data_IF_558093173941
#
_entry.id   IF_558093173941
#
_cell.length_a   1.000
_cell.length_b   1.000
_cell.length_c   1.000
_cell.angle_alpha   90.00
_cell.angle_beta   90.00
_cell.angle_gamma   90.00
#
_symmetry.space_group_name_H-M   'P 1'
#
loop_
_entity.id
_entity.type
_entity.pdbx_description
1 polymer ?
#
# COMPACT_ATOMS: atom_id res chain seq x y z
N UNK A 1 52.33 8.91 49.37
CA UNK A 1 53.78 8.80 49.22
C UNK A 1 53.71 9.12 47.86
N UNK A 2 54.86 10.28 47.50
CA UNK A 2 54.62 10.81 46.43
C UNK A 2 55.52 10.03 45.36
N UNK A 3 55.19 10.36 44.03
CA UNK A 3 55.86 11.73 43.07
C UNK A 3 55.68 11.37 42.00
N UNK A 4 55.29 12.18 40.91
CA UNK A 4 55.94 13.10 40.20
C UNK A 4 56.38 12.55 38.86
N UNK A 5 55.91 13.03 37.77
CA UNK A 5 56.92 13.82 36.19
C UNK A 5 55.72 14.70 35.96
N UNK A 6 55.78 15.90 35.69
CA UNK A 6 55.03 17.08 35.04
C UNK A 6 56.37 16.92 33.93
N UNK A 7 55.90 17.48 32.66
CA UNK A 7 56.33 18.82 31.89
C UNK A 7 55.64 19.23 30.88
N UNK A 8 55.69 21.17 31.52
CA UNK A 8 55.22 22.25 31.24
C UNK A 8 55.97 22.58 29.50
N UNK A 9 55.23 23.09 28.84
CA UNK A 9 55.17 24.86 28.15
C UNK A 9 53.93 25.66 27.22
N UNK A 10 53.23 26.05 27.83
CA UNK A 10 53.07 27.37 27.67
C UNK A 10 53.48 28.14 26.29
N UNK A 11 52.06 28.85 25.68
CA UNK A 11 51.60 29.48 25.74
C UNK A 11 51.64 30.63 24.39
N UNK A 12 50.90 31.29 24.10
CA UNK A 12 50.06 32.93 24.14
C UNK A 12 49.00 33.04 23.25
N UNK A 13 48.30 33.96 24.03
CA UNK A 13 46.85 34.47 23.53
C UNK A 13 46.96 35.30 22.71
N UNK A 14 46.05 35.35 21.92
CA UNK A 14 45.75 37.04 20.87
C UNK A 14 44.53 37.12 20.72
N UNK A 15 43.36 37.57 21.16
CA UNK A 15 42.46 38.60 20.60
C UNK A 15 42.86 39.76 19.94
N UNK A 16 42.02 40.00 18.67
CA UNK A 16 41.40 41.36 18.36
C UNK A 16 40.31 41.07 17.50
N UNK A 17 39.67 42.37 17.45
CA UNK A 17 37.90 41.97 16.40
C UNK A 17 38.60 42.96 15.20
N UNK A 18 37.63 42.84 13.85
CA UNK A 18 37.66 43.34 12.67
C UNK A 18 37.61 44.47 12.38
N UNK A 19 38.00 44.70 11.03
CA UNK A 19 37.33 45.98 10.50
C UNK A 19 36.72 45.59 9.17
N UNK A 20 35.35 46.14 8.94
CA UNK A 20 35.21 47.59 8.95
C UNK A 20 34.81 47.82 7.05
N UNK A 21 33.06 47.80 6.90
CA UNK A 21 33.05 48.15 5.60
C UNK A 21 33.42 49.33 5.15
N UNK A 22 33.91 49.62 3.64
CA UNK A 22 32.89 51.13 3.53
C UNK A 22 32.68 50.96 2.21
N UNK A 23 31.19 51.91 1.85
CA UNK A 23 30.84 53.05 1.06
C UNK A 23 30.18 52.16 0.00
N UNK A 24 28.61 52.47 -0.07
CA UNK A 24 27.93 53.32 -1.46
C UNK A 24 28.94 53.74 -3.00
N UNK A 25 28.34 53.29 -3.98
CA UNK A 25 28.41 53.85 -5.31
C UNK A 25 28.47 53.40 -6.47
N UNK A 26 26.93 53.50 -6.70
CA UNK A 26 26.19 54.03 -8.47
C UNK A 26 25.72 52.52 -8.39
N UNK A 27 24.42 52.27 -9.10
CA UNK A 27 23.67 53.50 -9.72
C UNK A 27 23.96 53.06 -11.01
N UNK A 28 23.25 51.76 -11.73
CA UNK A 28 23.29 51.92 -13.29
C UNK A 28 22.35 50.97 -13.38
N UNK A 29 20.96 51.12 -14.22
CA UNK A 29 19.76 50.30 -14.57
C UNK A 29 20.51 49.74 -15.77
N UNK A 30 19.80 48.34 -16.20
CA UNK A 30 19.51 48.20 -17.46
C UNK A 30 18.19 48.62 -18.19
N UNK A 31 18.21 49.36 -19.20
CA UNK A 31 17.53 49.85 -20.11
C UNK A 31 16.91 48.65 -21.00
N UNK A 32 15.71 48.14 -21.28
CA UNK A 32 15.16 48.61 -22.53
C UNK A 32 15.32 46.33 -22.87
N UNK A 33 13.84 45.52 -22.39
CA UNK A 33 13.74 44.65 -23.41
C UNK A 33 12.17 44.75 -23.29
N UNK A 34 11.53 44.75 -25.12
CA UNK A 34 10.52 45.13 -25.70
C UNK A 34 9.45 43.65 -24.80
N UNK A 35 8.16 43.90 -24.56
CA UNK A 35 7.60 42.99 -24.42
C UNK A 35 6.90 42.96 -25.38
N UNK A 36 7.09 41.80 -26.66
CA UNK A 36 5.88 41.26 -27.04
C UNK A 36 4.95 40.60 -26.65
N UNK A 37 3.48 41.05 -27.03
CA UNK A 37 2.63 40.56 -26.74
C UNK A 37 2.20 39.15 -27.79
N UNK A 38 1.79 38.49 -26.97
CA UNK A 38 1.68 37.30 -27.41
C UNK A 38 -0.05 37.19 -27.45
N UNK A 39 -0.13 36.61 -28.32
CA UNK A 39 -2.12 36.40 -28.08
C UNK A 39 -2.19 35.43 -27.32
N UNK A 40 -3.42 35.88 -26.96
CA UNK A 40 -4.19 34.98 -26.27
C UNK A 40 -4.98 34.24 -26.80
N UNK A 41 -4.74 32.85 -26.95
CA UNK A 41 -5.56 31.49 -27.86
C UNK A 41 -7.25 31.69 -26.71
N UNK A 42 -7.91 32.00 -27.41
CA UNK A 42 -9.12 31.43 -26.78
C UNK A 42 -9.62 30.28 -26.84
N UNK A 43 -9.63 29.63 -25.71
CA UNK A 43 -9.83 28.52 -24.88
C UNK A 43 -11.64 28.52 -25.06
N UNK A 44 -11.68 27.61 -26.26
CA UNK A 44 -13.31 27.55 -26.39
C UNK A 44 -13.78 26.59 -24.93
N UNK A 45 -15.04 27.20 -24.34
CA UNK A 45 -15.72 27.03 -23.36
C UNK A 45 -16.33 25.23 -23.55
N UNK A 46 -16.87 24.20 -22.25
CA UNK A 46 -17.30 23.35 -22.89
C UNK A 46 -18.67 23.47 -23.19
N UNK A 47 -19.02 23.24 -24.73
CA UNK A 47 -20.40 22.84 -25.08
C UNK A 47 -21.73 22.29 -24.51
N UNK A 48 -22.96 23.15 -24.34
CA UNK A 48 -23.99 23.15 -23.38
C UNK A 48 -24.71 21.70 -23.70
N UNK A 49 -24.88 20.78 -22.75
CA UNK A 49 -25.64 19.50 -23.12
C UNK A 49 -27.04 19.84 -23.87
N UNK A 50 -27.33 18.94 -24.81
CA UNK A 50 -28.92 19.22 -24.79
C UNK A 50 -29.77 18.80 -23.69
N UNK A 51 -31.02 19.63 -23.63
CA UNK A 51 -31.99 19.28 -22.44
C UNK A 51 -32.96 18.95 -24.02
N UNK A 52 -33.48 17.01 -23.64
CA UNK A 52 -34.14 16.34 -24.27
C UNK A 52 -35.66 16.61 -23.41
N UNK A 53 -36.53 17.45 -24.35
CA UNK A 53 -37.72 17.56 -23.82
C UNK A 53 -38.89 16.86 -24.74
N UNK A 54 -38.68 15.73 -24.19
CA UNK A 54 -39.21 14.22 -24.49
C UNK A 54 -40.96 14.57 -23.49
N UNK A 55 -41.77 14.97 -24.54
CA UNK A 55 -42.95 14.34 -24.03
C UNK A 55 -43.73 13.44 -23.39
N UNK A 56 -44.31 13.79 -22.03
CA UNK A 56 -45.14 12.85 -21.28
C UNK A 56 -45.98 12.75 -21.59
N UNK A 57 -46.60 11.53 -22.54
CA UNK A 57 -47.60 11.31 -22.71
C UNK A 57 -47.86 9.95 -22.54
N UNK A 58 -48.91 8.97 -21.92
CA UNK A 58 -49.21 7.49 -22.29
C UNK A 58 -48.39 6.89 -21.03
N UNK A 59 -49.35 6.63 -19.91
CA UNK A 59 -49.58 5.23 -19.16
C UNK A 59 -48.44 5.00 -18.96
N UNK A 60 -47.74 4.73 -17.28
CA UNK A 60 -47.44 4.19 -16.31
C UNK A 60 -48.58 2.99 -16.39
N UNK A 61 -47.84 2.03 -16.91
CA UNK A 61 -48.78 0.55 -16.24
C UNK A 61 -47.90 0.05 -15.09
N UNK A 62 -49.30 -0.12 -13.71
CA UNK A 62 -48.58 -0.45 -12.08
C UNK A 62 -47.98 -1.82 -12.47
N UNK A 63 -46.44 -1.84 -11.87
CA UNK A 63 -45.62 -2.88 -11.81
C UNK A 63 -46.41 -3.95 -10.82
N UNK A 64 -46.60 -4.71 -11.21
CA UNK A 64 -47.30 -6.23 -9.82
C UNK A 64 -46.71 -6.32 -9.28
N UNK A 65 -46.95 -6.12 -7.83
CA UNK A 65 -45.86 -6.20 -6.62
C UNK A 65 -45.90 -7.75 -6.60
N UNK A 66 -44.83 -8.28 -6.97
CA UNK A 66 -45.02 -9.73 -6.54
C UNK A 66 -45.35 -9.86 -5.18
N UNK A 67 -45.55 -10.44 -4.09
CA UNK A 67 -45.74 -11.15 -2.85
C UNK A 67 -44.09 -11.58 -2.57
N UNK A 68 -43.50 -10.71 -1.33
CA UNK A 68 -42.47 -11.67 -0.74
C UNK A 68 -43.39 -13.05 -0.32
N UNK A 69 -42.09 -14.13 -0.89
CA UNK A 69 -42.88 -15.40 -0.15
C UNK A 69 -41.55 -15.72 0.92
N UNK A 70 -42.00 -15.79 2.11
CA UNK A 70 -41.27 -16.03 3.19
C UNK A 70 -41.01 -17.62 3.26
N UNK A 71 -39.80 -17.65 4.09
CA UNK A 71 -38.73 -19.24 4.42
C UNK A 71 -39.15 -19.97 4.64
N UNK A 72 -40.11 -21.23 3.94
CA UNK A 72 -40.88 -21.95 4.37
C UNK A 72 -40.35 -23.26 3.36
N UNK A 73 -39.47 -23.99 3.74
CA UNK A 73 -39.52 -26.07 3.92
C UNK A 73 -39.01 -26.25 2.67
N UNK A 74 -37.93 -27.27 2.83
CA UNK A 74 -38.18 -28.25 1.90
C UNK A 74 -37.85 -28.49 0.84
N UNK A 75 -36.61 -28.71 0.45
CA UNK A 75 -36.19 -29.37 -0.75
C UNK A 75 -34.61 -30.07 -0.41
N UNK A 76 -34.55 -31.21 0.15
CA UNK A 76 -33.74 -32.34 0.26
C UNK A 76 -32.73 -32.58 -0.84
N UNK A 77 -31.54 -31.86 -1.46
CA UNK A 77 -31.00 -32.65 -2.31
C UNK A 77 -30.48 -31.45 -3.29
N UNK A 78 -29.18 -30.51 -2.41
CA UNK A 78 -28.29 -30.03 -3.52
C UNK A 78 -26.78 -29.59 -2.15
N UNK A 79 -26.47 -30.90 -1.80
CA UNK A 79 -24.80 -30.31 -1.46
C UNK A 79 -24.16 -30.66 -2.32
N UNK A 80 -23.86 -29.49 -3.08
CA UNK A 80 -22.95 -29.50 -4.36
C UNK A 80 -22.49 -27.75 -3.94
N UNK A 81 -21.20 -27.85 -3.80
CA UNK A 81 -20.05 -26.99 -4.24
C UNK A 81 -20.75 -25.54 -3.42
N UNK A 82 -20.63 -25.10 -2.12
CA UNK A 82 -20.55 -23.93 -1.75
C UNK A 82 -18.93 -23.88 -1.96
N UNK A 83 -18.58 -23.13 -3.11
CA UNK A 83 -17.12 -22.82 -3.61
C UNK A 83 -16.59 -21.71 -1.71
N UNK A 84 -15.61 -22.34 -1.60
CA UNK A 84 -14.44 -21.90 -0.66
C UNK A 84 -14.12 -19.96 -1.15
N UNK A 85 -15.04 -19.48 -0.25
CA UNK A 85 -14.61 -18.01 -0.97
C UNK A 85 -13.62 -17.21 0.03
N UNK A 86 -12.77 -16.60 -0.63
CA UNK A 86 -11.52 -16.12 -0.20
C UNK A 86 -12.08 -14.92 0.63
N UNK A 87 -12.05 -15.15 1.74
CA UNK A 87 -12.47 -13.54 3.00
C UNK A 87 -11.24 -12.22 2.53
N UNK A 88 -11.40 -11.83 1.59
CA UNK A 88 -10.10 -11.03 1.63
C UNK A 88 -11.18 -9.49 0.93
N UNK A 89 -10.24 -8.38 1.24
CA UNK A 89 -11.15 -6.86 0.86
C UNK A 89 -9.81 -6.31 0.41
N UNK A 90 -9.79 -5.40 -0.88
CA UNK A 90 -10.62 -6.01 -1.72
C UNK A 90 -10.69 -7.23 -2.59
N UNK A 91 -11.93 -7.53 -2.92
CA UNK A 91 -11.46 -9.32 -3.60
C UNK A 91 -10.84 -9.22 -4.64
N UNK A 92 -9.97 -10.18 -4.66
CA UNK A 92 -8.90 -10.12 -5.86
C UNK A 92 -9.21 -9.98 -6.78
N UNK A 93 -8.79 -10.17 -8.03
CA UNK A 93 -9.08 -10.48 -9.39
C UNK A 93 -9.21 -11.76 -10.09
N UNK A 94 -7.93 -12.15 -9.68
CA UNK A 94 -7.85 -14.01 -10.00
C UNK A 94 -8.01 -15.05 -8.57
N UNK A 95 -8.63 -16.01 -8.46
CA UNK A 95 -7.85 -16.56 -7.75
C UNK A 95 -8.18 -18.38 -8.15
N UNK A 96 -7.21 -19.25 -8.01
CA UNK A 96 -7.31 -20.33 -8.30
C UNK A 96 -6.64 -21.44 -6.57
N UNK A 97 -7.80 -22.04 -6.38
CA UNK A 97 -7.44 -23.01 -5.04
C UNK A 97 -7.36 -24.40 -5.24
N UNK A 98 -6.10 -25.07 -4.40
CA UNK A 98 -5.72 -26.45 -4.42
C UNK A 98 -6.75 -26.97 -3.29
N UNK A 99 -6.84 -28.16 -3.26
CA UNK A 99 -7.73 -28.68 -2.19
C UNK A 99 -6.76 -29.32 -0.64
N UNK A 100 -5.39 -28.50 -0.80
CA UNK A 100 -4.75 -28.72 0.49
C UNK A 100 -4.66 -27.14 1.10
N UNK A 101 -4.19 -27.78 2.54
CA UNK A 101 -4.17 -25.82 3.49
C UNK A 101 -2.71 -26.54 4.23
N UNK A 102 -2.21 -25.44 4.65
CA UNK A 102 -0.93 -25.11 5.06
C UNK A 102 -1.15 -24.95 6.70
N UNK A 103 -0.80 -25.09 7.79
CA UNK A 103 -0.61 -24.91 8.96
C UNK A 103 0.48 -23.80 9.67
N UNK A 104 0.32 -22.64 10.03
CA UNK A 104 0.87 -21.67 9.99
C UNK A 104 2.09 -21.81 11.08
N UNK A 105 2.13 -22.84 11.74
CA UNK A 105 3.08 -23.77 12.58
C UNK A 105 4.40 -23.98 11.95
N UNK A 106 4.42 -24.24 10.61
CA UNK A 106 5.46 -24.74 10.00
C UNK A 106 6.29 -23.57 9.02
N UNK A 107 5.48 -22.45 9.00
CA UNK A 107 6.54 -21.32 8.74
C UNK A 107 7.87 -20.56 9.91
N UNK A 108 8.92 -20.99 8.80
CA UNK A 108 9.93 -20.60 9.88
C UNK A 108 11.02 -19.57 9.54
N UNK A 109 10.64 -18.73 8.95
CA UNK A 109 11.33 -17.03 8.58
C UNK A 109 10.44 -16.81 7.48
N UNK A 110 10.54 -15.50 7.69
CA UNK A 110 10.22 -14.15 6.67
C UNK A 110 11.30 -13.93 5.60
N UNK A 111 11.76 -13.97 4.10
CA UNK A 111 12.62 -13.57 3.55
C UNK A 111 11.93 -12.56 3.19
N UNK A 112 12.97 -11.33 3.36
CA UNK A 112 12.61 -9.66 3.01
C UNK A 112 13.65 -9.10 2.06
N UNK A 113 14.07 -8.16 1.54
CA UNK A 113 14.62 -7.37 1.03
C UNK A 113 14.64 -5.83 2.31
N UNK A 114 16.03 -5.34 2.41
CA UNK A 114 15.90 -3.69 2.81
C UNK A 114 14.42 -2.97 2.64
N UNK A 115 14.30 -2.90 1.64
CA UNK A 115 13.27 -2.20 0.38
C UNK A 115 11.71 -2.48 1.10
N UNK A 116 11.54 -4.06 1.76
CA UNK A 116 10.31 -4.47 2.30
C UNK A 116 9.92 -4.92 3.34
N UNK A 117 11.19 -4.41 4.11
CA UNK A 117 11.41 -4.30 5.77
C UNK A 117 9.61 -4.05 6.28
N UNK A 118 9.13 -3.02 6.28
CA UNK A 118 8.10 -2.76 6.51
C UNK A 118 6.79 -3.58 6.56
N UNK A 119 6.69 -4.15 5.26
CA UNK A 119 5.79 -5.03 4.68
C UNK A 119 6.32 -6.14 5.46
N UNK A 120 7.32 -7.12 5.61
CA UNK A 120 7.82 -7.92 6.71
C UNK A 120 7.52 -7.92 7.97
N UNK A 121 7.46 -6.60 8.50
CA UNK A 121 7.35 -6.19 9.86
C UNK A 121 5.90 -6.37 10.28
N UNK A 122 5.13 -6.35 9.36
CA UNK A 122 3.54 -5.99 9.17
C UNK A 122 3.45 -7.70 9.31
N UNK A 123 3.93 -8.77 8.26
CA UNK A 123 3.27 -9.86 8.44
C UNK A 123 4.19 -10.47 9.49
N UNK A 124 5.29 -10.47 10.03
CA UNK A 124 5.56 -10.62 11.11
C UNK A 124 4.80 -10.72 12.24
N UNK A 125 4.45 -9.52 12.70
CA UNK A 125 3.21 -9.19 13.89
C UNK A 125 1.90 -9.71 13.66
N UNK A 126 1.65 -9.77 12.35
CA UNK A 126 0.03 -10.39 12.48
C UNK A 126 0.47 -12.18 12.56
N UNK A 127 1.59 -12.66 11.72
CA UNK A 127 1.64 -14.42 12.01
C UNK A 127 1.94 -14.46 13.50
N UNK A 128 2.40 -13.55 14.09
CA UNK A 128 2.95 -13.62 15.36
C UNK A 128 1.32 -13.63 16.61
N UNK A 129 0.30 -12.80 16.10
CA UNK A 129 -0.96 -12.51 16.53
C UNK A 129 -1.65 -13.61 16.18
N UNK A 130 -1.69 -14.46 14.86
CA UNK A 130 -2.54 -15.95 14.68
C UNK A 130 -2.49 -16.91 15.07
N UNK A 131 -0.88 -17.25 14.70
CA UNK A 131 -0.33 -18.19 15.42
C UNK A 131 0.76 -18.70 16.52
N UNK A 132 0.76 -17.36 17.30
CA UNK A 132 1.84 -17.37 18.78
C UNK A 132 2.85 -17.58 18.71
N UNK A 133 3.43 -17.49 16.89
CA UNK A 133 5.05 -17.61 16.57
C UNK A 133 5.57 -16.65 16.16
N UNK A 134 6.93 -16.70 16.68
CA UNK A 134 8.01 -15.53 16.45
C UNK A 134 9.02 -15.93 15.03
N UNK A 135 8.55 -15.20 14.15
CA UNK A 135 9.09 -15.55 12.99
C UNK A 135 10.11 -14.65 12.72
N UNK A 136 11.46 -15.16 12.52
CA UNK A 136 13.18 -14.07 11.93
C UNK A 136 12.25 -13.66 10.65
N UNK A 137 12.96 -12.34 10.61
CA UNK A 137 13.18 -11.44 9.22
C UNK A 137 14.48 -11.41 8.80
N UNK A 138 14.52 -12.51 7.56
CA UNK A 138 16.38 -12.84 7.49
C UNK A 138 16.25 -11.97 5.46
N UNK A 139 17.48 -12.33 4.93
CA UNK A 139 17.82 -11.01 4.05
C UNK A 139 17.43 -12.40 2.67
N UNK A 140 16.99 -11.93 1.89
CA UNK A 140 16.98 -13.66 0.51
C UNK A 140 18.31 -13.44 0.32
N UNK A 141 19.34 -12.85 0.19
CA UNK A 141 20.89 -13.51 -0.18
C UNK A 141 21.15 -14.46 0.88
N UNK A 142 20.59 -14.43 2.46
CA UNK A 142 21.37 -15.59 3.39
C UNK A 142 20.84 -16.41 3.70
N UNK A 143 19.81 -17.13 2.99
CA UNK A 143 19.21 -18.41 3.16
C UNK A 143 19.08 -19.22 1.74
N UNK A 144 19.74 -20.48 1.98
CA UNK A 144 19.74 -21.62 1.31
C UNK A 144 18.44 -22.33 1.33
N UNK A 145 17.51 -22.36 1.84
CA UNK A 145 16.46 -23.19 1.54
C UNK A 145 14.80 -23.07 2.02
N UNK A 146 14.26 -22.83 0.99
CA UNK A 146 12.76 -22.04 0.84
C UNK A 146 11.56 -23.09 1.36
N UNK A 147 11.77 -24.20 2.52
CA UNK A 147 11.22 -25.08 3.02
C UNK A 147 10.78 -24.08 4.53
N UNK A 148 9.01 -24.06 4.08
CA UNK A 148 8.33 -23.40 4.89
C UNK A 148 8.95 -21.81 5.60
N UNK A 149 8.99 -21.02 4.56
CA UNK A 149 9.37 -19.63 4.14
C UNK A 149 8.11 -18.88 3.88
N UNK A 150 7.88 -18.12 4.12
CA UNK A 150 7.68 -16.80 3.49
C UNK A 150 8.67 -15.57 2.53
N UNK A 151 8.58 -15.84 1.61
CA UNK A 151 9.43 -15.16 0.20
C UNK A 151 8.40 -14.24 -0.38
N UNK A 152 9.59 -12.73 0.06
CA UNK A 152 8.50 -11.62 -0.58
C UNK A 152 9.77 -10.68 -1.29
N UNK A 153 9.14 -10.05 -2.47
CA UNK A 153 10.36 -9.28 -3.19
C UNK A 153 10.02 -9.04 -4.80
N UNK A 154 10.65 -8.49 -5.69
CA UNK A 154 10.76 -8.33 -6.75
C UNK A 154 11.24 -9.19 -7.57
N UNK A 155 10.67 -9.87 -8.70
CA UNK A 155 11.95 -10.92 -9.61
C UNK A 155 12.92 -9.84 -10.20
N UNK A 156 12.87 -8.96 -10.77
CA UNK A 156 13.46 -7.61 -11.36
C UNK A 156 14.91 -7.55 -10.41
N UNK A 157 14.75 -7.10 -9.23
CA UNK A 157 15.87 -6.96 -8.30
C UNK A 157 16.03 -7.83 -7.64
N UNK A 158 15.80 -9.42 -7.34
CA UNK A 158 16.46 -10.39 -6.78
C UNK A 158 15.99 -11.99 -7.46
N UNK A 159 17.23 -12.21 -7.89
CA UNK A 159 17.15 -13.17 -8.51
C UNK A 159 16.25 -14.54 -7.66
N UNK A 160 16.63 -14.51 -6.53
CA UNK A 160 16.09 -15.81 -5.63
C UNK A 160 14.40 -15.64 -5.69
N UNK A 161 14.00 -14.61 -6.14
CA UNK A 161 12.61 -14.31 -6.15
C UNK A 161 12.13 -14.74 -7.51
N UNK A 162 12.70 -14.15 -8.54
CA UNK A 162 12.45 -14.63 -10.04
C UNK A 162 12.81 -16.06 -9.94
N UNK A 163 13.76 -16.78 -9.37
CA UNK A 163 13.94 -18.44 -9.92
C UNK A 163 12.60 -19.20 -9.36
N UNK A 164 12.34 -18.65 -7.73
CA UNK A 164 11.17 -19.21 -7.52
C UNK A 164 9.58 -19.16 -8.12
N UNK A 165 9.32 -17.60 -8.74
CA UNK A 165 8.42 -17.48 -9.84
C UNK A 165 8.82 -18.50 -10.90
N UNK A 166 9.95 -18.23 -11.55
CA UNK A 166 9.91 -19.59 -12.53
C UNK A 166 10.01 -21.36 -12.21
N UNK A 167 10.14 -21.38 -11.39
CA UNK A 167 9.71 -22.71 -10.42
C UNK A 167 8.87 -23.47 -10.30
N UNK A 168 7.64 -22.60 -9.92
CA UNK A 168 6.84 -22.49 -9.51
C UNK A 168 5.90 -22.24 -10.65
N UNK A 169 5.74 -21.95 -11.81
CA UNK A 169 4.68 -21.18 -12.72
C UNK A 169 4.35 -19.92 -12.15
N UNK A 170 4.84 -18.71 -11.42
CA UNK A 170 4.13 -18.01 -10.66
C UNK A 170 4.11 -16.65 -11.99
N UNK A 171 2.99 -16.50 -12.58
CA UNK A 171 2.79 -14.87 -13.30
C UNK A 171 2.71 -13.85 -12.55
N UNK A 172 3.41 -12.79 -12.54
CA UNK A 172 3.39 -11.35 -12.43
C UNK A 172 2.92 -10.59 -12.74
N UNK A 173 1.19 -10.04 -12.69
CA UNK A 173 0.78 -9.25 -13.44
C UNK A 173 1.35 -7.48 -13.97
N UNK A 174 1.05 -7.06 -14.92
CA UNK A 174 1.87 -5.78 -15.44
C UNK A 174 0.98 -4.65 -14.35
N UNK A 175 2.31 -4.14 -13.63
CA UNK A 175 2.25 -2.93 -12.68
C UNK A 175 2.55 -2.61 -11.69
N UNK A 176 3.23 -1.82 -11.06
CA UNK A 176 4.14 -1.21 -9.70
C UNK A 176 3.05 -1.64 -8.49
N UNK A 177 1.81 -1.65 -9.09
CA UNK A 177 0.83 -2.04 -6.98
C UNK A 177 0.28 -3.76 -7.80
N UNK A 178 0.78 -4.20 -8.77
CA UNK A 178 0.10 -5.41 -8.90
C UNK A 178 0.63 -6.58 -8.07
N UNK A 179 0.47 -7.59 -7.60
CA UNK A 179 0.95 -8.78 -6.97
C UNK A 179 0.73 -10.09 -7.86
N UNK A 180 1.74 -10.86 -7.18
CA UNK A 180 1.07 -12.67 -7.21
C UNK A 180 1.59 -13.17 -5.82
N UNK A 181 0.21 -13.70 -5.25
CA UNK A 181 0.84 -14.27 -4.35
C UNK A 181 0.61 -16.07 -3.94
N UNK A 182 1.46 -17.07 -4.19
CA UNK A 182 1.15 -18.24 -3.93
C UNK A 182 1.45 -18.69 -2.44
N UNK A 183 0.38 -19.80 -2.30
CA UNK A 183 1.04 -20.49 -0.96
C UNK A 183 0.79 -22.02 -1.21
N UNK A 184 1.18 -22.45 -0.91
CA UNK A 184 1.81 -24.53 -1.21
C UNK A 184 2.76 -24.54 -0.28
N UNK A 185 2.59 -26.28 0.05
CA UNK A 185 2.72 -26.30 1.11
C UNK A 185 4.99 -26.62 1.37
N UNK A 186 5.19 -25.99 0.51
CA UNK A 186 6.47 -25.61 0.10
C UNK A 186 6.83 -24.56 1.02
N UNK A 187 5.92 -23.44 1.01
CA UNK A 187 6.05 -22.40 1.66
C UNK A 187 5.04 -20.86 1.08
N UNK A 188 5.62 -19.91 1.41
CA UNK A 188 4.88 -19.03 0.63
C UNK A 188 5.42 -17.61 -0.40
N UNK A 189 4.84 -17.48 -1.53
CA UNK A 189 6.01 -16.27 -2.15
C UNK A 189 4.95 -15.21 -2.77
N UNK A 190 5.26 -13.83 -2.15
CA UNK A 190 4.69 -12.89 -2.81
C UNK A 190 5.43 -11.90 -3.96
N UNK A 191 5.47 -12.18 -5.01
CA UNK A 191 6.21 -11.08 -5.83
C UNK A 191 5.29 -10.25 -6.26
N UNK A 192 5.78 -9.41 -7.35
CA UNK A 192 5.71 -7.93 -7.76
C UNK A 192 6.28 -7.61 -8.68
N UNK A 193 5.78 -6.52 -9.59
CA UNK A 193 6.72 -5.57 -10.48
C UNK A 193 7.42 -4.01 -9.74
N UNK A 194 6.71 -4.15 -8.26
CA UNK A 194 7.26 -2.95 -7.85
C UNK A 194 7.02 -3.16 -6.10
N UNK A 195 7.37 -2.55 -5.17
CA UNK A 195 7.41 -1.97 -3.67
C UNK A 195 6.08 -2.11 -3.23
N UNK A 196 5.36 -1.50 -3.95
CA UNK A 196 3.59 -0.94 -3.56
C UNK A 196 3.20 -2.41 -3.97
N UNK A 197 3.45 -2.95 -4.74
CA UNK A 197 2.63 -4.33 -5.11
C UNK A 197 3.11 -5.61 -3.94
N UNK A 198 4.18 -5.38 -4.25
CA UNK A 198 4.59 -6.45 -2.98
C UNK A 198 3.86 -5.81 -1.46
N UNK A 199 3.84 -4.87 -0.83
CA UNK A 199 3.35 -4.25 -0.28
C UNK A 199 1.78 -4.60 0.30
N UNK A 200 1.06 -4.70 -0.79
CA UNK A 200 -0.78 -5.04 -1.03
C UNK A 200 -0.53 -6.67 -1.27
N UNK A 201 0.31 -7.84 -1.80
CA UNK A 201 0.08 -8.55 -1.52
C UNK A 201 0.59 -9.39 -0.02
N UNK A 202 0.78 -8.26 0.70
CA UNK A 202 1.49 -9.17 1.76
C UNK A 202 -0.21 -8.27 2.82
N UNK A 203 -0.86 -7.27 2.71
CA UNK A 203 -2.52 -7.35 3.25
C UNK A 203 -2.95 -7.80 2.82
N UNK A 204 -3.04 -8.47 1.48
CA UNK A 204 -3.70 -9.96 1.11
C UNK A 204 -3.76 -11.07 2.16
N UNK A 205 -2.09 -11.54 2.30
CA UNK A 205 -1.63 -12.30 2.65
C UNK A 205 -2.45 -12.54 4.74
N UNK A 206 -1.90 -10.81 5.41
CA UNK A 206 -2.46 -10.93 6.32
C UNK A 206 -4.11 -10.46 6.59
N UNK A 207 -4.84 -10.51 5.71
CA UNK A 207 -6.29 -10.93 5.89
C UNK A 207 -6.58 -12.11 5.58
N UNK A 208 -5.56 -12.79 4.87
CA UNK A 208 -5.79 -14.46 5.23
C UNK A 208 -5.67 -15.13 6.21
N UNK A 209 -4.41 -14.72 6.93
CA UNK A 209 -4.29 -15.14 8.31
C UNK A 209 -5.28 -15.04 9.33
N UNK A 210 -5.62 -13.82 9.46
CA UNK A 210 -6.78 -12.97 10.60
C UNK A 210 -8.21 -14.12 10.18
N UNK A 211 -8.24 -13.79 8.93
CA UNK A 211 -9.25 -14.70 8.80
C UNK A 211 -9.30 -16.61 8.53
N UNK A 212 -8.41 -16.84 8.93
CA UNK A 212 -8.15 -18.50 8.96
C UNK A 212 -7.94 -18.50 10.52
N UNK A 213 -8.09 -19.70 10.78
CA UNK A 213 -8.24 -20.13 11.99
C UNK A 213 -6.79 -21.10 12.09
N UNK A 214 -5.76 -20.32 12.29
CA UNK A 214 -4.38 -21.00 12.16
C UNK A 214 -3.87 -21.44 11.03
N UNK A 215 -5.02 -21.77 9.87
CA UNK A 215 -4.31 -22.54 8.90
C UNK A 215 -5.42 -22.36 7.88
N UNK A 216 -3.99 -22.04 6.67
CA UNK A 216 -3.87 -20.90 5.52
C UNK A 216 -4.17 -22.45 3.80
N UNK A 217 -5.38 -22.11 3.56
CA UNK A 217 -5.99 -22.81 1.91
C UNK A 217 -4.70 -22.43 0.91
N UNK A 218 -4.20 -23.77 0.85
CA UNK A 218 -3.13 -23.56 -0.96
C UNK A 218 -4.08 -22.88 -2.13
N UNK A 219 -3.31 -21.71 -2.27
CA UNK A 219 -4.13 -20.69 -3.68
C UNK A 219 -3.37 -20.36 -4.21
N UNK A 220 -3.85 -19.96 -5.47
CA UNK A 220 -2.80 -18.70 -5.96
C UNK A 220 -3.71 -17.73 -6.45
N UNK A 221 -2.98 -16.26 -6.29
CA UNK A 221 -3.91 -14.86 -6.24
C UNK A 221 -2.98 -14.40 -7.11
N UNK A 222 -3.66 -13.52 -8.51
CA UNK A 222 -3.26 -12.57 -8.88
C UNK A 222 -4.00 -11.51 -8.66
N UNK A 223 -3.55 -10.15 -8.96
CA UNK A 223 -4.22 -9.05 -8.34
C UNK A 223 -3.80 -7.93 -8.69
N UNK A 224 -4.46 -6.92 -9.38
CA UNK A 224 -4.07 -5.83 -9.60
C UNK A 224 -5.42 -4.41 -9.55
N UNK A 225 -4.83 -3.28 -9.38
CA UNK A 225 -5.92 -2.36 -9.59
C UNK A 225 -6.66 -2.03 -10.41
N UNK A 226 -8.15 -1.72 -10.55
CA UNK A 226 -8.87 -1.14 -11.92
C UNK A 226 -8.74 0.19 -12.09
N UNK A 227 -8.18 1.18 -10.74
CA UNK A 227 -7.91 2.41 -10.82
C UNK A 227 -6.91 2.71 -10.19
N UNK A 228 -6.01 3.85 -10.97
CA UNK A 228 -4.39 4.34 -10.48
C UNK A 228 -4.88 5.38 -9.47
N UNK A 229 -6.55 5.74 -8.80
CA UNK A 229 -5.78 6.29 -7.51
C UNK A 229 -7.30 6.25 -6.61
N UNK A 230 -7.33 5.36 -5.93
CA UNK A 230 -7.96 4.86 -5.19
C UNK A 230 -7.68 5.62 -3.24
N UNK A 231 -8.39 6.62 -3.44
CA UNK A 231 -8.49 7.35 -1.83
C UNK A 231 -9.81 8.07 -1.29
N UNK A 232 -9.22 8.19 0.36
CA UNK A 232 -10.01 9.02 1.02
C UNK A 232 -9.88 10.38 1.05
N UNK A 233 -10.72 11.10 1.35
CA UNK A 233 -10.75 12.59 2.11
C UNK A 233 -11.50 12.55 3.47
N UNK A 234 -10.15 13.39 4.09
CA UNK A 234 -10.69 13.76 5.75
C UNK A 234 -11.20 15.36 5.18
N UNK A 235 -12.00 15.21 5.98
CA UNK A 235 -12.26 16.56 6.06
C UNK A 235 -12.12 17.27 7.72
N UNK A 236 -10.42 18.18 7.76
CA UNK A 236 -10.34 18.34 8.72
C UNK A 236 -10.63 19.96 9.38
N UNK A 237 -11.63 20.51 8.60
CA UNK A 237 -12.41 21.90 8.53
C UNK A 237 -13.22 22.11 9.58
N UNK A 238 -14.09 20.62 9.50
CA UNK A 238 -15.70 21.02 10.05
C UNK A 238 -15.49 20.12 11.13
N UNK A 239 -15.49 20.33 12.74
CA UNK A 239 -16.23 19.21 13.88
C UNK A 239 -14.42 19.15 14.55
N UNK A 240 -14.24 18.14 14.92
CA UNK A 240 -13.10 17.86 16.13
C UNK A 240 -11.89 17.43 14.87
N UNK A 241 -10.59 18.15 15.20
CA UNK A 241 -9.70 17.73 14.37
C UNK A 241 -9.19 16.42 15.40
N UNK A 242 -9.04 15.62 14.08
CA UNK A 242 -8.23 14.06 14.13
C UNK A 242 -6.90 14.16 14.91
N UNK A 243 -6.99 13.71 16.30
CA UNK A 243 -5.63 13.25 17.26
C UNK A 243 -4.87 12.37 15.86
N UNK A 244 -3.62 12.75 16.03
CA UNK A 244 -2.29 12.02 15.40
C UNK A 244 -2.47 10.72 15.51
N UNK A 245 -2.59 9.80 16.61
CA UNK A 245 -2.48 8.65 16.70
C UNK A 245 -3.69 7.55 15.62
N UNK A 246 -5.18 8.33 16.00
CA UNK A 246 -6.05 8.37 14.68
C UNK A 246 -5.83 8.68 13.53
N UNK A 247 -5.24 9.81 13.14
CA UNK A 247 -5.15 9.45 11.81
C UNK A 247 -3.95 8.96 11.21
N UNK A 248 -3.10 8.17 11.86
CA UNK A 248 -2.33 7.06 11.50
C UNK A 248 -2.99 5.61 11.50
N UNK A 249 -3.88 5.49 12.14
CA UNK A 249 -5.04 4.25 12.55
C UNK A 249 -5.65 4.67 11.05
N UNK A 250 -6.30 5.40 10.71
CA UNK A 250 -6.96 5.56 9.41
C UNK A 250 -5.78 5.20 8.46
N UNK A 251 -4.21 5.79 8.53
CA UNK A 251 -3.53 5.53 7.19
C UNK A 251 -3.33 3.79 7.33
N UNK A 252 -3.01 3.27 8.36
CA UNK A 252 -3.24 1.78 8.60
C UNK A 252 -4.16 0.94 7.99
N UNK A 253 -5.44 1.66 7.96
CA UNK A 253 -6.51 1.14 7.81
C UNK A 253 -6.60 1.03 6.16
N UNK A 254 -6.22 2.39 5.47
CA UNK A 254 -6.17 2.62 3.98
C UNK A 254 -5.53 1.64 3.75
N UNK A 255 -3.91 1.29 3.98
CA UNK A 255 -3.35 0.51 3.52
C UNK A 255 -3.51 -0.91 3.55
N UNK A 256 -4.61 -1.57 4.61
CA UNK A 256 -4.87 -2.69 4.53
C UNK A 256 -5.67 -3.21 3.68
N UNK A 257 -6.48 -2.14 2.84
CA UNK A 257 -7.67 -1.86 1.78
C UNK A 257 -7.14 -1.42 0.72
N UNK A 258 -5.53 -1.48 0.61
CA UNK A 258 -4.91 -0.66 -0.52
C UNK A 258 -5.22 0.32 -1.76
N UNK A 259 -5.82 1.06 -0.87
CA UNK A 259 -5.75 2.47 -0.90
C UNK A 259 -4.56 3.30 -0.69
N UNK A 260 -4.29 4.35 -1.75
CA UNK A 260 -3.22 4.68 -2.37
C UNK A 260 -3.35 6.56 -1.91
N UNK A 261 -4.06 7.16 -1.68
CA UNK A 261 -4.34 8.53 -1.49
C UNK A 261 -4.48 8.77 -0.93
N UNK A 262 -4.73 9.72 0.29
CA UNK A 262 -4.90 10.63 1.42
C UNK A 262 -5.36 11.96 1.26
N UNK A 263 -6.27 12.28 1.27
CA UNK A 263 -6.79 14.34 1.14
C UNK A 263 -7.15 14.39 2.30
N UNK A 264 -6.37 15.47 2.92
CA UNK A 264 -7.09 16.02 4.01
C UNK A 264 -8.02 17.37 3.22
N UNK A 265 -8.86 17.58 3.61
CA UNK A 265 -10.17 18.92 2.66
C UNK A 265 -9.87 19.69 4.17
N UNK A 266 -9.42 20.76 3.59
CA UNK A 266 -9.23 22.54 4.30
C UNK A 266 -10.20 23.08 4.16
N UNK A 267 -10.90 23.70 5.05
CA UNK A 267 -11.46 25.23 4.26
C UNK A 267 -11.46 26.02 5.51
N UNK A 268 -11.28 27.80 5.46
CA UNK A 268 -11.36 28.41 6.37
C UNK A 268 -10.47 28.14 7.48
N UNK A 269 -9.22 27.60 7.33
CA UNK A 269 -8.60 27.28 8.59
C UNK A 269 -7.58 28.27 8.52
N UNK A 270 -6.93 29.12 7.33
CA UNK A 270 -6.53 29.77 7.48
C UNK A 270 -6.44 31.70 7.53
N UNK A 271 -6.19 32.19 8.29
CA UNK A 271 -6.75 33.74 8.60
C UNK A 271 -5.75 34.68 7.24
N UNK A 272 -5.94 34.69 6.82
CA UNK A 272 -4.88 35.37 6.01
C UNK A 272 -5.33 37.13 6.39
#
# INVERSE_FOLDING_TARGET
MASLRARHHRGLAGRRQPPGDPGDGQSAEPTGTSAQRGEVSQVDGPRPIPHDRGGLDGRLRPASLRPYAGPGALGQGKRREEAVKVKVIPEPKEVAFEEKAVRLERIGAILANPSDRLAAQILRKAIEEAAQLEVPIVSCSESSRPGNAVVMGTPDRDPFVAELCSKYGVEVPEGSESYALLIDEEGILVASEGPAGVFYGVQTLVQLLESGDGELPCLRIRDWPDMRYRGLQVDISRGPVLRMDYLKKVIRTMAKFKLNMLTLYTEHMFRF
#
